data_IF_650359276491
#
_entry.id   IF_650359276491
#
_cell.length_a   1.000
_cell.length_b   1.000
_cell.length_c   1.000
_cell.angle_alpha   90.00
_cell.angle_beta   90.00
_cell.angle_gamma   90.00
#
_symmetry.space_group_name_H-M   'P 1'
#
loop_
_entity.id
_entity.type
_entity.pdbx_description
1 polymer ?
#
# COMPACT_ATOMS: atom_id res chain seq x y z
N UNK A 1 -10.29 14.19 12.09
CA UNK A 1 -10.71 14.08 11.10
C UNK A 1 -11.27 13.07 10.09
N UNK A 2 -12.45 13.22 9.04
CA UNK A 2 -12.50 12.25 8.28
C UNK A 2 -12.02 12.10 7.24
N UNK A 3 -11.93 11.07 6.20
CA UNK A 3 -11.24 10.81 5.32
C UNK A 3 -11.99 11.39 3.99
N UNK A 4 -11.71 11.85 2.60
CA UNK A 4 -11.85 12.45 1.83
C UNK A 4 -11.53 11.49 0.41
N UNK A 5 -12.34 11.08 -0.33
CA UNK A 5 -11.44 10.40 -1.72
C UNK A 5 -12.28 10.81 -2.85
N UNK A 6 -11.49 11.25 -3.77
CA UNK A 6 -12.16 11.74 -4.96
C UNK A 6 -12.89 11.21 -5.77
N UNK A 7 -13.89 10.91 -6.36
CA UNK A 7 -14.32 9.92 -7.43
C UNK A 7 -13.92 10.76 -9.04
N UNK A 8 -13.06 9.85 -9.48
CA UNK A 8 -12.73 10.39 -10.86
C UNK A 8 -13.86 9.72 -12.13
N UNK A 9 -14.22 9.98 -12.91
CA UNK A 9 -14.92 9.82 -13.69
C UNK A 9 -14.22 8.91 -15.35
N UNK A 10 -13.52 8.42 -14.81
CA UNK A 10 -12.34 7.96 -16.18
C UNK A 10 -13.15 7.54 -17.37
N UNK A 11 -14.44 7.10 -16.99
CA UNK A 11 -15.70 5.97 -17.85
C UNK A 11 -16.16 6.97 -18.93
N UNK A 12 -15.89 8.42 -18.85
CA UNK A 12 -16.03 9.62 -19.73
C UNK A 12 -15.05 9.64 -20.70
N UNK A 13 -14.09 8.93 -21.21
CA UNK A 13 -13.29 9.11 -22.15
C UNK A 13 -13.65 9.04 -23.19
N UNK A 14 -13.54 9.93 -23.93
CA UNK A 14 -13.67 10.04 -25.44
C UNK A 14 -15.20 10.75 -25.94
N UNK A 15 -15.97 11.30 -24.54
CA UNK A 15 -16.95 11.54 -24.71
C UNK A 15 -17.26 13.13 -25.36
N UNK A 16 -16.22 13.94 -25.23
CA UNK A 16 -16.18 15.28 -25.37
C UNK A 16 -14.38 15.76 -25.38
N UNK A 17 -14.65 16.64 -25.74
CA UNK A 17 -12.69 17.27 -26.11
C UNK A 17 -11.97 17.21 -25.19
N UNK A 18 -12.60 17.60 -23.77
CA UNK A 18 -11.57 17.74 -22.57
C UNK A 18 -11.50 16.04 -22.03
N UNK A 19 -12.43 14.89 -22.21
CA UNK A 19 -12.46 13.41 -22.00
C UNK A 19 -11.82 12.93 -23.25
N UNK A 20 -11.49 13.69 -23.88
CA UNK A 20 -9.94 12.94 -25.23
C UNK A 20 -8.59 13.23 -24.76
N UNK A 21 -8.27 14.37 -23.68
CA UNK A 21 -6.90 15.17 -23.07
C UNK A 21 -6.27 13.87 -21.99
N UNK A 22 -5.48 13.19 -22.58
CA UNK A 22 -4.65 12.48 -21.53
C UNK A 22 -3.81 12.62 -20.69
N UNK A 23 -4.20 14.15 -20.58
CA UNK A 23 -3.37 14.78 -19.24
C UNK A 23 -4.82 14.97 -18.19
N UNK A 24 -6.29 14.27 -18.61
CA UNK A 24 -6.89 14.74 -18.04
C UNK A 24 -7.06 14.49 -16.22
N UNK A 25 -6.93 12.91 -16.47
CA UNK A 25 -6.71 11.83 -15.21
C UNK A 25 -5.27 12.43 -14.49
N UNK A 26 -3.95 12.31 -15.09
CA UNK A 26 -2.85 13.13 -14.34
C UNK A 26 -3.08 14.48 -13.88
N UNK A 27 -3.35 15.32 -14.42
CA UNK A 27 -3.84 16.48 -13.72
C UNK A 27 -4.81 16.84 -12.37
N UNK A 28 -5.93 15.88 -12.42
CA UNK A 28 -6.54 15.75 -11.73
C UNK A 28 -5.82 15.57 -10.44
N UNK A 29 -5.33 13.89 -10.70
CA UNK A 29 -4.51 13.42 -9.57
C UNK A 29 -3.27 14.51 -9.23
N UNK A 30 -1.99 15.46 -9.57
CA UNK A 30 -1.57 16.44 -9.06
C UNK A 30 -2.40 17.08 -8.68
N UNK A 31 -3.49 17.54 -8.63
CA UNK A 31 -4.35 18.91 -8.18
C UNK A 31 -5.15 18.18 -6.57
N UNK A 32 -5.11 16.89 -6.43
CA UNK A 32 -5.70 16.38 -5.63
C UNK A 32 -4.78 16.12 -4.53
N UNK A 33 -3.09 16.12 -4.94
CA UNK A 33 -1.93 15.79 -3.67
C UNK A 33 -1.47 16.81 -3.43
N UNK A 34 -2.38 18.40 -4.07
CA UNK A 34 -1.81 19.78 -3.16
C UNK A 34 -2.90 20.05 -2.15
N UNK A 35 -3.80 19.18 -1.96
CA UNK A 35 -4.77 19.37 -1.01
C UNK A 35 -4.32 17.98 0.32
N UNK A 36 -3.68 18.36 1.33
CA UNK A 36 -3.66 17.79 2.78
C UNK A 36 -4.67 16.78 3.27
N UNK A 37 -5.97 17.54 2.76
CA UNK A 37 -7.11 16.78 3.59
C UNK A 37 -7.46 15.86 2.49
N UNK A 38 -6.48 15.78 1.72
CA UNK A 38 -8.13 14.46 0.50
C UNK A 38 -6.94 13.54 0.49
N UNK A 39 -7.11 12.24 0.43
CA UNK A 39 -6.60 10.88 0.88
C UNK A 39 -6.47 9.92 -0.14
N UNK A 40 -7.09 10.11 -1.36
CA UNK A 40 -6.88 9.98 -2.50
C UNK A 40 -7.82 9.57 -3.62
N UNK A 41 -8.19 8.26 -4.23
CA UNK A 41 -9.29 8.46 -5.77
C UNK A 41 -9.79 7.44 -5.55
N UNK A 42 -11.01 7.61 -6.08
CA UNK A 42 -11.67 6.32 -6.69
C UNK A 42 -12.31 6.67 -7.79
N UNK A 43 -12.25 5.46 -8.53
CA UNK A 43 -12.26 5.38 -10.61
C UNK A 43 -13.79 4.62 -10.65
N UNK A 44 -14.41 5.83 -11.14
CA UNK A 44 -15.52 4.89 -11.88
C UNK A 44 -15.64 4.71 -13.51
N UNK A 45 -15.69 3.81 -14.08
CA UNK A 45 -15.76 2.39 -13.36
C UNK A 45 -14.58 1.11 -13.90
N UNK A 46 -14.91 0.13 -13.28
CA UNK A 46 -13.64 -1.02 -13.30
C UNK A 46 -13.13 -1.25 -14.95
N UNK A 47 -14.10 -1.46 -15.84
CA UNK A 47 -14.05 -2.19 -16.85
C UNK A 47 -13.41 -0.88 -18.23
N UNK A 48 -13.34 0.11 -17.70
CA UNK A 48 -12.78 1.99 -18.21
C UNK A 48 -11.01 1.37 -18.03
N UNK A 49 -10.32 0.16 -17.18
CA UNK A 49 -9.00 0.20 -16.88
C UNK A 49 -8.85 -0.51 -17.79
N UNK A 50 -9.52 -1.89 -18.44
CA UNK A 50 -9.17 -2.22 -19.19
C UNK A 50 -8.95 -2.09 -20.65
N UNK A 51 -10.14 -1.12 -20.95
CA UNK A 51 -10.03 -0.48 -22.35
C UNK A 51 -9.00 0.47 -22.31
N UNK A 52 -8.52 1.02 -21.13
CA UNK A 52 -6.94 1.91 -21.19
C UNK A 52 -7.30 3.33 -22.32
N UNK A 53 -8.59 4.11 -21.98
CA UNK A 53 -8.77 4.99 -22.93
C UNK A 53 -7.24 5.82 -22.46
N UNK A 54 -6.47 6.89 -23.87
CA UNK A 54 -5.46 7.94 -23.57
C UNK A 54 -4.24 7.33 -23.06
N UNK A 55 -4.11 6.32 -22.69
CA UNK A 55 -3.19 5.24 -22.30
C UNK A 55 -3.32 5.96 -20.24
N UNK A 56 -3.82 5.76 -19.38
CA UNK A 56 -4.13 6.43 -18.07
C UNK A 56 -3.99 5.33 -17.34
N UNK A 57 -4.76 3.80 -17.66
CA UNK A 57 -3.87 2.91 -16.75
C UNK A 57 -2.07 2.80 -16.90
N UNK A 58 -2.14 2.99 -17.80
CA UNK A 58 0.06 3.14 -17.94
C UNK A 58 0.13 3.67 -16.97
N UNK A 59 -0.57 5.27 -17.30
CA UNK A 59 0.34 6.21 -16.43
C UNK A 59 0.38 6.24 -15.04
N UNK A 60 -1.29 5.66 -14.76
CA UNK A 60 -1.52 5.40 -13.33
C UNK A 60 -0.31 4.32 -12.55
N UNK A 61 -0.18 2.92 -13.29
CA UNK A 61 0.99 2.40 -12.86
C UNK A 61 2.29 2.84 -13.04
N UNK A 62 2.78 3.46 -14.50
CA UNK A 62 4.35 3.94 -14.06
C UNK A 62 4.63 5.28 -13.12
N UNK A 63 3.44 6.11 -13.23
CA UNK A 63 3.61 7.41 -12.17
C UNK A 63 3.18 7.56 -10.91
N UNK A 64 1.89 7.10 -10.99
CA UNK A 64 0.56 7.62 -9.65
C UNK A 64 0.75 6.60 -8.64
N UNK A 65 0.93 5.19 -8.81
CA UNK A 65 0.39 3.68 -8.45
C UNK A 65 1.92 2.49 -8.65
N UNK A 66 2.80 2.96 -8.53
CA UNK A 66 3.89 2.29 -9.06
C UNK A 66 3.82 1.02 -8.28
N UNK A 67 4.30 1.83 -6.72
CA UNK A 67 4.29 0.89 -5.78
C UNK A 67 3.15 0.51 -4.94
N UNK A 68 2.61 -0.57 -4.32
CA UNK A 68 1.71 -0.81 -3.23
C UNK A 68 1.86 0.19 -2.21
N UNK A 69 0.62 0.32 -1.58
CA UNK A 69 0.49 1.36 -0.61
C UNK A 69 -0.34 0.73 0.34
N UNK A 70 -0.33 1.08 1.59
CA UNK A 70 -0.99 0.84 3.05
C UNK A 70 -2.48 1.80 2.59
N UNK A 71 -3.88 1.32 2.96
CA UNK A 71 -4.92 2.17 3.17
C UNK A 71 -4.54 3.09 4.46
N UNK A 72 -4.88 4.94 4.57
CA UNK A 72 -4.02 4.61 5.89
C UNK A 72 -4.94 4.99 7.31
N UNK A 73 -4.53 4.90 7.86
CA UNK A 73 -5.43 4.71 9.51
C UNK A 73 -6.59 5.21 9.31
N UNK A 74 -7.86 5.13 10.41
CA UNK A 74 -8.89 5.64 10.32
C UNK A 74 -8.86 6.17 11.93
N UNK A 75 -8.35 7.10 12.80
CA UNK A 75 -7.84 7.23 13.92
C UNK A 75 -9.40 7.54 14.60
N UNK A 76 -10.44 8.69 13.72
CA UNK A 76 -11.39 8.92 14.33
C UNK A 76 -12.38 7.15 14.55
N UNK A 77 -12.16 5.96 13.93
CA UNK A 77 -12.80 4.75 14.18
C UNK A 77 -12.07 3.70 15.52
N UNK A 78 -10.57 3.76 15.32
CA UNK A 78 -9.71 3.48 16.14
C UNK A 78 -8.47 4.12 15.64
N UNK A 79 -7.57 3.77 17.17
CA UNK A 79 -6.77 4.60 17.57
C UNK A 79 -5.43 3.98 17.91
N UNK A 80 -5.64 2.50 18.29
CA UNK A 80 -5.29 1.72 19.04
C UNK A 80 -3.90 0.73 18.09
N UNK A 81 -2.80 1.05 18.40
CA UNK A 81 -1.36 0.14 17.85
C UNK A 81 -1.52 -1.20 17.97
N UNK A 82 -1.73 -2.23 16.65
CA UNK A 82 -1.51 -3.30 17.21
C UNK A 82 -0.20 -3.77 17.51
N UNK A 83 0.23 -4.65 18.29
CA UNK A 83 1.65 -5.35 18.54
C UNK A 83 2.34 -5.75 16.90
N UNK A 84 3.32 -5.31 17.24
CA UNK A 84 4.62 -6.42 16.62
C UNK A 84 4.50 -7.62 16.22
N UNK A 85 4.47 -8.11 15.13
CA UNK A 85 4.48 -9.54 14.43
C UNK A 85 5.52 -10.44 15.64
N UNK A 86 5.86 -11.53 15.71
CA UNK A 86 6.69 -12.33 16.27
C UNK A 86 7.03 -12.55 15.36
N UNK A 87 8.50 -13.11 14.88
CA UNK A 87 9.45 -13.65 14.04
C UNK A 87 9.73 -14.85 13.89
N UNK A 88 10.06 -15.52 13.35
CA UNK A 88 10.41 -17.51 14.19
C UNK A 88 11.36 -17.31 12.53
N UNK A 89 12.54 -17.38 12.57
CA UNK A 89 13.03 -18.58 11.46
C UNK A 89 12.91 -19.70 11.37
N UNK A 90 12.31 -20.17 10.46
CA UNK A 90 12.26 -21.59 9.81
C UNK A 90 13.39 -22.23 9.17
N UNK A 91 14.31 -21.26 8.46
CA UNK A 91 15.52 -21.60 7.34
C UNK A 91 15.99 -20.42 7.57
N UNK A 92 17.20 -20.41 6.09
CA UNK A 92 17.81 -19.20 5.46
C UNK A 92 16.80 -18.08 4.95
N UNK A 93 15.94 -18.01 4.75
CA UNK A 93 14.67 -17.84 3.70
C UNK A 93 13.60 -17.56 4.16
N UNK A 94 13.26 -18.40 4.80
CA UNK A 94 11.94 -18.72 5.41
C UNK A 94 11.69 -18.14 6.55
N UNK A 95 10.66 -17.84 7.41
CA UNK A 95 10.16 -16.91 8.84
C UNK A 95 8.67 -17.07 8.35
N UNK A 96 8.51 -17.57 9.79
CA UNK A 96 7.19 -17.72 10.30
C UNK A 96 6.90 -16.42 11.18
N UNK A 97 5.65 -16.01 10.65
CA UNK A 97 4.87 -14.68 11.56
C UNK A 97 3.93 -14.89 12.35
N UNK A 98 4.18 -14.58 13.93
CA UNK A 98 2.81 -14.90 14.55
C UNK A 98 2.71 -13.75 15.28
N UNK A 99 1.30 -13.61 15.58
CA UNK A 99 0.23 -12.32 15.96
C UNK A 99 -0.09 -12.87 17.41
N UNK A 100 0.42 -11.78 18.44
CA UNK A 100 -0.47 -12.16 19.44
C UNK A 100 -0.85 -11.14 20.31
N UNK A 101 -1.20 -10.37 20.00
CA UNK A 101 -2.37 -9.05 20.12
C UNK A 101 -3.76 -9.93 20.03
N UNK A 102 -4.55 -9.32 21.45
CA UNK A 102 -6.06 -9.48 21.29
C UNK A 102 -7.03 -9.16 19.83
N UNK A 103 -7.01 -7.53 18.99
CA UNK A 103 -7.12 -7.64 18.14
C UNK A 103 -7.46 -7.60 16.80
N UNK A 104 -8.19 -7.75 16.06
CA UNK A 104 -7.80 -8.88 14.90
C UNK A 104 -7.09 -7.91 14.04
N UNK A 105 -6.34 -8.44 12.71
CA UNK A 105 -5.11 -8.10 11.87
C UNK A 105 -5.95 -8.66 10.78
N UNK A 106 -6.27 -7.34 9.62
CA UNK A 106 -6.02 -8.28 8.18
C UNK A 106 -4.68 -9.03 8.08
N UNK A 107 -3.34 -8.56 8.28
CA UNK A 107 -2.61 -8.94 7.93
C UNK A 107 -1.25 -8.66 8.26
N UNK A 108 -0.35 -9.33 7.56
CA UNK A 108 1.18 -8.48 7.64
C UNK A 108 1.72 -7.32 6.27
N UNK A 109 1.89 -6.31 6.68
CA UNK A 109 3.06 -5.54 5.86
C UNK A 109 3.67 -5.61 5.61
N UNK A 110 4.97 -6.21 4.74
CA UNK A 110 6.13 -6.22 3.71
C UNK A 110 6.62 -5.44 3.19
N UNK A 111 8.02 -4.38 4.39
CA UNK A 111 8.54 -3.55 3.75
C UNK A 111 10.04 -3.92 3.30
N UNK A 112 10.70 -3.43 2.16
CA UNK A 112 11.67 -3.58 1.88
C UNK A 112 12.44 -1.91 2.37
N UNK A 113 13.80 -2.00 2.67
CA UNK A 113 14.56 -0.54 3.18
C UNK A 113 15.65 -1.03 2.50
N UNK A 114 16.39 0.26 1.12
CA UNK A 114 17.59 0.40 0.68
C UNK A 114 17.89 1.38 1.26
N UNK A 115 19.70 1.39 1.91
CA UNK A 115 20.23 2.46 2.11
C UNK A 115 21.16 1.82 3.67
N UNK A 116 22.20 2.94 4.14
CA UNK A 116 22.49 2.79 5.34
C UNK A 116 21.72 3.14 6.66
N UNK A 117 20.68 3.95 6.25
CA UNK A 117 20.11 5.05 7.54
C UNK A 117 19.15 3.66 8.40
N UNK A 118 18.79 4.24 9.67
CA UNK A 118 17.38 3.87 10.28
C UNK A 118 16.29 3.54 9.33
N UNK A 119 15.92 2.37 9.05
CA UNK A 119 14.38 2.30 7.98
C UNK A 119 13.25 2.86 9.33
N UNK A 120 12.39 3.40 8.72
CA UNK A 120 11.03 3.46 8.99
C UNK A 120 10.36 3.91 7.45
N UNK A 121 8.59 4.13 7.85
CA UNK A 121 7.26 4.15 7.03
C UNK A 121 8.22 4.97 6.10
N UNK A 122 8.82 6.05 5.88
CA UNK A 122 8.60 7.10 5.19
C UNK A 122 9.94 6.96 4.01
N UNK A 123 10.85 6.14 4.64
CA UNK A 123 12.33 5.48 3.78
C UNK A 123 12.04 3.77 3.80
N UNK A 124 11.44 3.48 3.63
CA UNK A 124 10.77 1.49 3.41
C UNK A 124 9.65 1.46 2.44
N UNK A 125 10.09 0.99 1.36
CA UNK A 125 9.13 0.47 0.14
C UNK A 125 7.88 -0.42 0.81
N UNK A 126 6.77 -0.58 0.77
CA UNK A 126 5.94 -1.83 0.68
C UNK A 126 6.00 -2.44 -0.65
N UNK A 127 6.77 -3.63 -0.05
CA UNK A 127 6.65 -4.70 -1.19
C UNK A 127 5.18 -5.82 -1.70
N UNK A 128 4.58 -6.39 -0.52
CA UNK A 128 4.10 -7.40 -0.27
C UNK A 128 3.53 -6.98 1.00
N UNK A 129 1.86 -7.39 0.99
CA UNK A 129 1.02 -7.54 1.91
C UNK A 129 0.70 -8.82 2.16
N UNK A 130 0.78 -9.66 3.07
CA UNK A 130 0.28 -11.18 3.01
C UNK A 130 -1.19 -11.37 4.30
N UNK A 131 -2.32 -11.53 3.71
CA UNK A 131 -3.42 -11.37 4.35
C UNK A 131 -3.23 -13.11 5.65
N UNK A 132 -4.35 -12.30 6.62
CA UNK A 132 -3.84 -13.64 7.77
C UNK A 132 -4.35 -12.72 9.12
N UNK A 133 -5.12 -13.83 9.76
CA UNK A 133 -5.66 -12.97 10.99
C UNK A 133 -4.05 -13.53 12.04
N UNK A 134 -3.68 -14.53 12.66
CA UNK A 134 -2.45 -15.23 13.46
C UNK A 134 -1.39 -15.41 13.34
N UNK A 135 -1.45 -16.18 12.04
CA UNK A 135 0.03 -16.73 11.61
C UNK A 135 0.04 -16.13 10.06
N UNK A 136 1.30 -16.42 9.27
CA UNK A 136 1.67 -15.93 7.96
C UNK A 136 3.21 -16.40 7.83
N UNK A 137 3.66 -16.98 6.46
CA UNK A 137 4.67 -17.03 6.23
C UNK A 137 5.24 -16.91 5.35
N UNK A 138 6.73 -16.08 5.18
CA UNK A 138 7.00 -15.98 4.33
C UNK A 138 8.48 -16.21 3.59
N UNK A 139 8.56 -16.53 2.58
CA UNK A 139 9.51 -16.98 1.94
C UNK A 139 10.28 -15.66 0.66
N UNK A 140 11.65 -15.64 1.16
CA UNK A 140 12.13 -14.51 0.77
C UNK A 140 12.67 -14.88 -0.48
N UNK A 141 13.05 -16.06 -1.09
CA UNK A 141 13.18 -16.51 -2.38
C UNK A 141 11.86 -16.13 -3.71
N UNK A 142 10.74 -15.48 -3.19
CA UNK A 142 9.61 -15.43 -3.55
C UNK A 142 10.01 -13.86 -3.95
N UNK A 143 10.89 -13.17 -3.37
CA UNK A 143 11.21 -11.78 -2.93
C UNK A 143 12.62 -11.48 -3.46
N UNK A 144 12.84 -11.32 -4.78
CA UNK A 144 13.95 -11.47 -5.76
C UNK A 144 14.80 -10.27 -5.26
N UNK A 145 14.07 -8.84 -5.26
CA UNK A 145 14.29 -7.30 -4.96
C UNK A 145 15.32 -7.24 -3.68
N UNK A 146 14.42 -8.33 -2.75
CA UNK A 146 14.97 -8.42 -1.17
C UNK A 146 16.33 -9.06 -0.72
N UNK A 147 16.85 -9.42 -1.90
CA UNK A 147 18.48 -10.12 -1.34
C UNK A 147 19.24 -8.88 -1.08
N UNK A 148 19.94 -9.23 0.26
CA UNK A 148 20.86 -8.52 0.83
C UNK A 148 20.43 -7.01 1.14
N UNK A 149 18.72 -7.07 1.48
CA UNK A 149 18.05 -5.84 1.59
C UNK A 149 17.71 -6.02 3.13
N UNK A 150 17.59 -4.76 4.14
CA UNK A 150 16.52 -4.67 5.25
C UNK A 150 15.34 -5.52 4.84
N UNK A 151 14.59 -6.56 5.16
CA UNK A 151 13.77 -6.86 5.37
C UNK A 151 12.88 -6.23 6.39
N UNK A 152 11.68 -5.55 6.38
CA UNK A 152 10.57 -5.29 7.56
C UNK A 152 9.92 -5.62 7.59
N UNK A 153 8.77 -5.87 8.70
CA UNK A 153 7.55 -6.28 8.74
C UNK A 153 6.71 -5.64 9.86
N UNK A 154 5.21 -5.53 9.61
CA UNK A 154 4.28 -4.64 10.49
C UNK A 154 3.17 -5.55 10.46
N UNK A 155 2.22 -5.51 11.50
CA UNK A 155 0.89 -6.00 11.82
C UNK A 155 0.49 -5.11 11.30
N UNK A 156 -1.30 -5.20 10.73
CA UNK A 156 -2.14 -4.28 9.92
C UNK A 156 -3.27 -4.61 10.53
N UNK A 157 -4.21 -3.94 11.26
CA UNK A 157 -5.78 -4.58 12.38
C UNK A 157 -6.49 -4.01 11.09
N UNK A 158 -7.77 -4.43 11.38
CA UNK A 158 -9.28 -4.02 10.50
C UNK A 158 -9.37 -2.32 10.45
N UNK A 159 -8.78 -1.63 10.87
CA UNK A 159 -8.88 -0.28 11.06
C UNK A 159 -8.02 0.50 10.22
N UNK A 160 -6.64 -0.70 9.61
CA UNK A 160 -5.47 0.25 9.09
C UNK A 160 -4.51 0.52 10.00
N UNK A 161 -4.49 0.88 11.22
CA UNK A 161 -3.58 0.93 11.80
C UNK A 161 -2.64 0.08 11.90
N UNK A 162 -0.84 0.21 11.74
CA UNK A 162 -0.11 -0.35 11.22
C UNK A 162 0.93 -0.36 12.54
N UNK A 163 1.21 -1.54 13.41
CA UNK A 163 2.31 -1.63 14.34
C UNK A 163 3.68 -1.13 13.54
N UNK A 164 4.94 -0.66 14.68
CA UNK A 164 6.27 -0.33 14.53
C UNK A 164 6.65 -1.54 13.46
N UNK A 165 7.61 -1.08 12.58
CA UNK A 165 8.35 -1.66 11.89
C UNK A 165 9.16 -2.82 12.87
N UNK A 166 9.16 -3.93 12.31
CA UNK A 166 9.90 -4.80 12.88
C UNK A 166 11.02 -5.44 11.70
N UNK A 167 12.18 -5.87 11.84
CA UNK A 167 13.07 -6.25 11.09
C UNK A 167 13.01 -7.56 10.93
N UNK A 168 13.32 -8.66 10.41
CA UNK A 168 13.65 -9.74 9.55
C UNK A 168 14.86 -9.96 9.96
N UNK A 169 14.72 -11.00 11.33
CA UNK A 169 16.58 -11.37 11.36
C UNK A 169 16.21 -12.77 11.60
#
# INVERSE_FOLDING_TARGET
ERHLYIGHGIYRAGSNIAWKNRNEIPEQIKALRSYKNVQGSIYYNSSSFNRNPNGWNDSLQQNYYRYPALVPPMPWIDNTIPPQPLVEKANEYTFKLAYKGEEKIKGFAVFMHEGSEDPDFANSQLILFIPGDKTAVIDLTKLPGAKNKKVLIASVDIDNNVSPLRLLQ
#
